data_IF_656085424957
#
_entry.id   IF_656085424957
#
_cell.length_a   1.000
_cell.length_b   1.000
_cell.length_c   1.000
_cell.angle_alpha   90.00
_cell.angle_beta   90.00
_cell.angle_gamma   90.00
#
_symmetry.space_group_name_H-M   'P 1'
#
loop_
_entity.id
_entity.type
_entity.pdbx_description
1 polymer ?
#
# COMPACT_ATOMS: atom_id res chain seq x y z
N UNK A 1 10.94 -3.83 3.50
CA UNK A 1 11.44 -4.04 2.94
C UNK A 1 11.15 -5.48 2.74
N UNK A 2 10.84 -6.41 1.95
CA UNK A 2 10.42 -7.58 1.99
C UNK A 2 11.83 -8.36 2.79
N UNK A 3 11.85 -9.24 3.36
CA UNK A 3 12.89 -9.98 4.27
C UNK A 3 14.17 -10.19 3.65
N UNK A 4 14.37 -10.67 2.45
CA UNK A 4 15.04 -10.63 1.49
C UNK A 4 16.35 -9.60 1.33
N UNK A 5 15.85 -8.45 0.88
CA UNK A 5 16.09 -7.08 0.89
C UNK A 5 16.88 -6.06 1.87
N UNK A 6 16.58 -6.85 3.08
CA UNK A 6 16.96 -5.96 4.81
C UNK A 6 18.24 -5.66 4.84
N UNK A 7 19.29 -6.77 4.52
CA UNK A 7 20.43 -6.95 4.49
C UNK A 7 21.49 -6.71 3.47
N UNK A 8 20.84 -6.39 2.33
CA UNK A 8 21.48 -5.67 1.04
C UNK A 8 21.83 -4.35 0.87
N UNK A 9 23.00 -3.85 1.07
CA UNK A 9 23.75 -2.41 0.84
C UNK A 9 23.17 -1.68 -0.39
N UNK A 10 23.26 -2.84 -1.37
CA UNK A 10 22.84 -2.04 -2.70
C UNK A 10 21.38 -1.82 -3.16
N UNK A 11 20.68 -1.80 -2.13
CA UNK A 11 18.91 -1.78 -1.71
C UNK A 11 18.68 -0.14 -1.24
N UNK A 12 18.98 0.46 -2.37
CA UNK A 12 18.72 2.11 -1.94
C UNK A 12 17.31 3.00 -2.20
N UNK A 13 16.89 3.60 -1.58
CA UNK A 13 15.36 4.35 -1.82
C UNK A 13 15.96 5.03 -2.91
N UNK A 14 14.64 5.46 -4.07
CA UNK A 14 13.32 4.95 -3.66
C UNK A 14 13.06 3.00 -4.05
N UNK A 15 12.39 2.63 -2.73
CA UNK A 15 12.23 1.56 -2.98
C UNK A 15 10.94 1.25 -3.70
N UNK A 16 10.71 0.37 -4.37
CA UNK A 16 9.84 0.05 -5.50
C UNK A 16 8.82 -0.73 -5.14
N UNK A 17 7.50 -1.05 -5.83
CA UNK A 17 6.55 -1.57 -4.94
C UNK A 17 6.60 -3.06 -4.47
N UNK A 18 7.07 -3.77 -5.31
CA UNK A 18 7.39 -4.90 -5.27
C UNK A 18 8.49 -5.56 -4.07
N UNK A 19 9.45 -4.49 -3.48
CA UNK A 19 10.06 -4.50 -2.43
C UNK A 19 9.78 -4.06 -1.30
N UNK A 20 8.35 -3.40 -1.40
CA UNK A 20 8.16 -2.83 0.18
C UNK A 20 7.26 -4.82 0.92
N UNK A 21 7.28 -4.44 2.05
CA UNK A 21 6.57 -6.01 2.72
C UNK A 21 5.29 -5.81 2.82
N UNK A 22 4.65 -6.83 2.60
CA UNK A 22 3.39 -6.82 2.60
C UNK A 22 2.41 -6.65 3.58
N UNK A 23 3.21 -6.76 4.76
CA UNK A 23 2.29 -6.67 6.05
C UNK A 23 2.72 -4.68 6.35
N UNK A 24 3.69 -4.49 5.49
CA UNK A 24 3.67 -2.85 5.51
C UNK A 24 2.95 -1.87 4.69
N UNK A 25 2.41 -2.91 3.63
CA UNK A 25 1.45 -1.97 2.87
C UNK A 25 0.34 -2.09 2.99
N UNK A 26 -0.14 -3.30 3.97
CA UNK A 26 -1.66 -3.67 4.40
C UNK A 26 -1.32 -2.74 5.89
N UNK A 27 -0.52 -2.64 6.37
CA UNK A 27 -0.75 -1.52 7.53
C UNK A 27 -1.03 0.09 6.93
N UNK A 28 -0.07 0.33 5.73
CA UNK A 28 -0.37 1.39 5.21
C UNK A 28 -1.90 1.92 4.83
N UNK A 29 -2.42 0.71 3.81
CA UNK A 29 -3.74 1.04 3.35
C UNK A 29 -4.83 1.12 4.44
N UNK A 30 -4.69 0.91 5.78
CA UNK A 30 -5.45 0.63 7.24
C UNK A 30 -5.21 2.28 7.57
N UNK A 31 -4.07 2.91 7.68
CA UNK A 31 -4.10 4.29 7.97
C UNK A 31 -4.10 5.22 7.41
N UNK A 32 -4.11 5.05 6.10
CA UNK A 32 -4.71 5.84 4.80
C UNK A 32 -6.40 5.80 5.02
N UNK A 33 -6.96 4.97 5.28
CA UNK A 33 -8.22 4.30 5.71
C UNK A 33 -8.90 5.22 6.52
N UNK A 34 -7.98 5.51 8.09
CA UNK A 34 -7.70 5.72 9.33
C UNK A 34 -8.07 7.38 8.89
N UNK A 35 -6.60 7.96 8.23
CA UNK A 35 -6.66 9.19 8.22
C UNK A 35 -7.01 10.00 7.13
N UNK A 36 -7.91 9.37 6.14
CA UNK A 36 -8.99 10.27 4.99
C UNK A 36 -9.57 11.00 5.31
N UNK A 37 -10.04 11.90 4.86
CA UNK A 37 -11.29 13.21 4.80
C UNK A 37 -12.21 12.73 4.90
N UNK A 38 -13.35 12.37 5.63
CA UNK A 38 -14.70 12.31 5.42
C UNK A 38 -15.44 11.88 4.00
N UNK A 39 -15.46 13.01 3.06
CA UNK A 39 -15.57 13.35 1.46
C UNK A 39 -14.88 11.88 0.97
N UNK A 40 -13.62 11.59 0.97
CA UNK A 40 -12.57 10.91 0.48
C UNK A 40 -13.27 9.39 0.84
N UNK A 41 -13.27 9.02 2.63
CA UNK A 41 -13.81 7.84 2.70
C UNK A 41 -14.81 7.09 2.25
N UNK A 42 -15.70 8.11 2.04
CA UNK A 42 -16.94 7.66 1.24
C UNK A 42 -16.87 6.72 0.18
N UNK A 43 -15.51 7.06 -0.36
CA UNK A 43 -14.75 6.09 -1.77
C UNK A 43 -14.36 5.21 -1.67
N UNK A 44 -13.57 5.33 -0.52
CA UNK A 44 -12.93 4.09 -0.01
C UNK A 44 -13.80 3.31 0.93
N UNK A 45 -15.34 3.57 1.62
CA UNK A 45 -15.33 2.43 1.68
C UNK A 45 -16.41 1.40 0.59
N UNK A 46 -16.00 1.61 -0.39
CA UNK A 46 -16.56 1.08 -2.02
C UNK A 46 -15.35 -0.16 -2.23
N UNK A 47 -14.47 0.28 -1.09
CA UNK A 47 -13.51 -0.88 -1.85
C UNK A 47 -13.37 -1.71 -0.48
N UNK A 48 -13.81 -1.55 0.74
CA UNK A 48 -13.64 -2.32 1.51
C UNK A 48 -14.13 -3.53 1.52
N UNK A 49 -13.03 -4.34 1.96
CA UNK A 49 -13.33 -5.95 1.84
C UNK A 49 -13.67 -6.19 3.44
N UNK A 50 -14.52 -6.95 3.84
CA UNK A 50 -14.67 -7.37 5.42
C UNK A 50 -14.87 -8.89 5.80
N UNK A 51 -15.05 -9.74 4.49
CA UNK A 51 -14.67 -10.96 4.01
C UNK A 51 -13.92 -12.04 4.05
N UNK A 52 -12.81 -11.46 3.55
CA UNK A 52 -11.12 -12.06 4.61
C UNK A 52 -11.02 -11.72 5.90
N UNK A 53 -9.92 -12.98 6.24
CA UNK A 53 -9.05 -13.20 7.47
C UNK A 53 -8.48 -11.42 7.65
N UNK A 54 -8.07 -10.71 7.06
CA UNK A 54 -7.44 -9.64 7.10
C UNK A 54 -8.73 -8.26 6.76
N UNK A 55 -8.63 -7.35 7.44
CA UNK A 55 -9.83 -6.09 6.50
C UNK A 55 -8.69 -5.63 5.66
N UNK A 56 -9.30 -5.36 3.74
CA UNK A 56 -8.67 -4.83 2.90
C UNK A 56 -9.08 -4.14 2.47
N UNK A 57 -8.47 -2.82 1.98
CA UNK A 57 -9.07 -1.79 0.80
C UNK A 57 -8.58 -1.84 -0.62
N UNK A 58 -8.89 -2.41 -1.34
CA UNK A 58 -8.81 -3.00 -2.65
C UNK A 58 -8.53 -1.14 -3.57
N UNK A 59 -9.33 0.05 -3.62
CA UNK A 59 -8.88 0.80 -3.90
C UNK A 59 -7.52 1.56 -3.17
N UNK A 60 -7.42 1.66 -2.33
CA UNK A 60 -5.93 2.26 -1.87
C UNK A 60 -4.80 1.88 -2.19
N UNK A 61 -5.28 0.31 -1.55
CA UNK A 61 -3.85 -0.65 -2.31
C UNK A 61 -3.84 -0.47 -3.64
N UNK A 62 -4.68 -0.16 -4.68
CA UNK A 62 -4.32 0.00 -6.05
C UNK A 62 -4.17 1.47 -6.54
N UNK A 63 -4.26 2.43 -5.43
CA UNK A 63 -3.54 3.74 -5.71
C UNK A 63 -2.48 3.85 -5.60
N UNK A 64 -1.73 3.29 -4.41
CA UNK A 64 -0.64 2.58 -3.52
C UNK A 64 0.27 2.66 -4.60
N UNK A 65 -0.22 1.33 -5.19
CA UNK A 65 0.41 0.07 -6.01
C UNK A 65 0.24 1.58 -7.71
N UNK A 66 -0.53 2.05 -8.20
CA UNK A 66 -0.01 3.05 -9.29
C UNK A 66 0.55 4.02 -9.14
N UNK A 67 0.55 4.85 -7.46
CA UNK A 67 1.75 6.21 -7.37
C UNK A 67 3.33 5.37 -7.20
N UNK A 68 3.94 4.05 -7.16
CA UNK A 68 4.92 3.35 -7.23
C UNK A 68 5.28 3.43 -8.41
N UNK A 69 4.36 2.57 -9.42
CA UNK A 69 4.55 2.27 -10.68
C UNK A 69 4.53 3.57 -11.59
N UNK A 70 3.88 4.43 -11.07
CA UNK A 70 4.31 5.99 -12.06
C UNK A 70 5.30 6.55 -11.81
N UNK A 71 5.77 6.45 -11.15
CA UNK A 71 7.27 6.74 -10.25
C UNK A 71 8.29 5.77 -10.90
N UNK A 72 8.00 4.89 -11.10
CA UNK A 72 9.01 3.66 -11.82
C UNK A 72 8.87 3.24 -13.03
N UNK A 73 7.96 3.85 -13.64
CA UNK A 73 8.08 3.51 -15.26
C UNK A 73 8.77 4.67 -15.85
N UNK A 74 9.26 5.75 -15.13
CA UNK A 74 9.59 7.10 -16.02
C UNK A 74 11.52 7.06 -15.61
#
# INVERSE_FOLDING_TARGET
>A
LIPQLRHDPSVEPPYTFGQIDEEAIHNEVIRIYNDARKDTRIMYELGRDRDGDHEENWIIRWLLWHVFRYRDDR
#
